data_IF_293985251601
#
_entry.id   IF_293985251601
#
_cell.length_a   1.000
_cell.length_b   1.000
_cell.length_c   1.000
_cell.angle_alpha   90.00
_cell.angle_beta   90.00
_cell.angle_gamma   90.00
#
_symmetry.space_group_name_H-M   'P 1'
#
loop_
_entity.id
_entity.type
_entity.pdbx_description
1 polymer ?
#
# COMPACT_ATOMS: atom_id res chain seq x y z
N UNK A 1 -26.67 -13.21 -8.52
CA UNK A 1 -24.97 -14.15 -8.30
C UNK A 1 -24.12 -12.87 -9.63
N UNK A 2 -23.55 -12.17 -8.64
CA UNK A 2 -22.43 -10.74 -9.74
C UNK A 2 -21.27 -11.43 -9.59
N UNK A 3 -20.68 -11.79 -11.39
CA UNK A 3 -19.61 -12.26 -11.37
C UNK A 3 -18.54 -11.39 -10.44
N UNK A 4 -17.75 -11.54 -9.82
CA UNK A 4 -16.15 -10.52 -9.68
C UNK A 4 -15.06 -10.79 -10.73
N UNK A 5 -15.16 -9.65 -11.50
CA UNK A 5 -14.42 -9.56 -11.77
C UNK A 5 -12.86 -9.88 -11.72
N UNK A 6 -11.90 -10.55 -12.06
CA UNK A 6 -10.27 -10.30 -11.53
C UNK A 6 -9.65 -9.79 -11.00
N UNK A 7 -10.57 -8.08 -10.49
CA UNK A 7 -9.87 -7.11 -10.34
C UNK A 7 -9.49 -6.45 -8.97
N UNK A 8 -9.60 -6.93 -7.81
CA UNK A 8 -9.35 -6.41 -6.38
C UNK A 8 -8.26 -7.22 -5.59
N UNK A 9 -7.40 -7.50 -6.46
CA UNK A 9 -5.50 -7.99 -5.21
C UNK A 9 -4.68 -7.13 -6.05
N UNK A 10 -3.72 -6.16 -4.64
CA UNK A 10 -2.67 -5.42 -5.17
C UNK A 10 -2.14 -6.33 -5.92
N UNK A 11 -1.24 -6.00 -7.10
CA UNK A 11 -0.35 -7.07 -7.86
C UNK A 11 1.09 -7.33 -7.00
N UNK A 12 1.77 -7.84 -7.18
CA UNK A 12 3.84 -7.87 -7.00
C UNK A 12 4.02 -6.36 -7.13
N UNK A 13 3.87 -5.47 -5.85
CA UNK A 13 4.84 -4.38 -5.86
C UNK A 13 5.75 -4.79 -5.36
N UNK A 14 6.91 -3.99 -6.35
CA UNK A 14 9.08 -4.66 -5.86
C UNK A 14 9.58 -3.02 -6.25
N UNK A 15 10.04 -2.64 -4.76
CA UNK A 15 10.72 -1.36 -5.00
C UNK A 15 11.81 -2.10 -4.79
N UNK A 16 12.96 -2.08 -5.37
CA UNK A 16 14.40 -2.99 -4.96
C UNK A 16 15.13 -2.26 -3.70
N UNK A 17 15.05 -1.03 -3.49
CA UNK A 17 15.74 -0.34 -2.79
C UNK A 17 14.80 -0.49 -1.34
N UNK A 18 13.50 -0.58 -1.27
CA UNK A 18 12.88 -1.20 -0.34
C UNK A 18 12.82 -2.69 0.38
N UNK A 19 13.21 -3.40 -1.01
CA UNK A 19 14.05 -5.18 -0.24
C UNK A 19 15.14 -4.75 0.22
N UNK A 20 15.97 -4.11 0.29
CA UNK A 20 17.39 -4.39 0.52
C UNK A 20 17.12 -4.23 1.98
N UNK A 21 16.50 -3.70 2.90
CA UNK A 21 16.24 -3.08 3.92
C UNK A 21 16.41 -5.18 5.21
N UNK A 22 16.13 -6.13 4.25
CA UNK A 22 16.31 -7.33 4.65
C UNK A 22 16.68 -8.18 3.69
N UNK A 23 17.58 -8.09 2.82
CA UNK A 23 18.65 -8.50 1.74
C UNK A 23 19.34 -9.44 2.62
N UNK A 24 20.13 -9.14 3.28
CA UNK A 24 20.56 -10.40 4.45
C UNK A 24 20.12 -11.55 4.93
N UNK A 25 18.48 -11.29 4.97
CA UNK A 25 17.47 -12.00 5.67
C UNK A 25 15.77 -12.06 5.32
N UNK A 26 16.17 -12.20 3.78
CA UNK A 26 15.11 -12.49 2.95
C UNK A 26 13.99 -13.26 3.46
N UNK A 27 13.11 -12.44 3.34
CA UNK A 27 11.66 -13.08 4.00
C UNK A 27 10.99 -14.44 3.14
N UNK A 28 11.20 -15.58 3.51
CA UNK A 28 10.34 -16.95 2.43
C UNK A 28 9.14 -16.76 2.02
N UNK A 29 9.48 -17.13 0.95
CA UNK A 29 8.93 -16.46 -0.60
C UNK A 29 6.73 -16.24 -0.28
N UNK A 30 6.23 -16.74 0.49
CA UNK A 30 5.24 -17.06 1.17
C UNK A 30 4.88 -15.52 1.97
N UNK A 31 5.55 -14.91 3.09
CA UNK A 31 6.19 -13.57 3.48
C UNK A 31 6.28 -12.19 2.75
N UNK A 32 7.08 -12.83 1.63
CA UNK A 32 7.67 -11.49 0.50
C UNK A 32 6.59 -11.38 0.02
N UNK A 33 5.71 -12.56 -0.58
CA UNK A 33 4.39 -12.09 -1.28
C UNK A 33 3.21 -11.59 -1.39
N UNK A 34 2.93 -11.63 0.55
CA UNK A 34 2.33 -10.60 1.24
C UNK A 34 2.54 -9.58 1.83
N UNK A 35 4.15 -9.72 2.00
CA UNK A 35 4.75 -7.96 1.57
C UNK A 35 4.61 -6.96 0.59
N UNK A 36 4.60 -8.02 -0.87
CA UNK A 36 4.55 -6.96 -2.03
C UNK A 36 3.31 -6.65 -2.24
N UNK A 37 2.28 -7.44 -1.53
CA UNK A 37 0.76 -7.05 -1.99
C UNK A 37 0.01 -6.72 -0.92
N UNK A 38 0.78 -6.63 0.07
CA UNK A 38 0.78 -4.94 1.42
C UNK A 38 -0.28 -5.97 2.29
N UNK A 39 -0.59 -7.29 1.93
CA UNK A 39 -1.26 -7.97 2.97
C UNK A 39 -0.67 -9.03 3.87
N UNK A 40 -1.02 -8.11 5.25
CA UNK A 40 -0.06 -8.65 6.46
C UNK A 40 -1.11 -8.98 7.58
N UNK A 41 -0.92 -10.03 8.04
CA UNK A 41 -1.46 -10.70 9.23
C UNK A 41 -0.79 -10.27 10.26
N UNK A 42 0.45 -10.52 10.27
CA UNK A 42 1.00 -10.05 11.71
C UNK A 42 2.57 -9.00 11.37
N UNK A 43 1.85 -7.76 11.95
CA UNK A 43 3.83 -6.92 11.68
C UNK A 43 4.40 -6.95 12.47
N UNK A 44 5.51 -6.53 12.06
CA UNK A 44 7.22 -7.19 12.49
C UNK A 44 8.29 -5.37 11.74
N UNK A 45 9.25 -5.66 12.39
CA UNK A 45 9.50 -4.43 12.15
C UNK A 45 10.28 -4.51 10.54
N UNK A 46 10.66 -5.82 9.94
CA UNK A 46 10.97 -5.47 8.19
C UNK A 46 9.84 -5.56 7.76
N UNK A 47 8.62 -5.85 8.11
CA UNK A 47 7.18 -5.35 7.15
C UNK A 47 6.79 -4.38 7.32
N UNK A 48 7.16 -3.55 8.51
CA UNK A 48 6.89 -2.06 8.74
C UNK A 48 7.82 -1.00 7.86
N UNK A 49 8.79 -1.06 7.88
CA UNK A 49 10.25 -0.92 6.95
C UNK A 49 9.49 -1.00 5.92
N UNK A 50 9.47 -2.20 5.05
CA UNK A 50 9.23 -2.28 4.28
C UNK A 50 7.86 -1.55 3.51
N UNK A 51 6.99 -1.75 4.34
CA UNK A 51 5.88 -0.36 3.97
C UNK A 51 6.33 0.55 3.89
N UNK A 52 6.54 1.05 4.78
CA UNK A 52 6.83 2.84 5.25
C UNK A 52 7.92 2.72 3.52
N UNK A 53 8.51 2.75 3.83
CA UNK A 53 9.75 2.08 2.48
C UNK A 53 9.05 2.78 1.22
N UNK A 54 7.93 1.71 0.36
CA UNK A 54 6.86 1.89 -0.13
C UNK A 54 5.98 3.21 -0.29
N UNK A 55 5.55 2.96 0.78
CA UNK A 55 4.30 4.39 0.92
C UNK A 55 5.15 5.49 0.67
N UNK A 56 6.55 6.16 1.29
CA UNK A 56 7.72 7.36 1.58
C UNK A 56 7.68 6.91 -0.39
N UNK A 57 8.10 5.72 -0.97
CA UNK A 57 8.81 5.75 -2.04
C UNK A 57 6.86 6.56 -3.28
N UNK A 58 6.09 6.37 -2.99
CA UNK A 58 4.48 6.61 -3.45
C UNK A 58 4.82 8.40 -3.22
N UNK A 59 5.20 8.76 -2.24
CA UNK A 59 4.89 10.33 -2.06
C UNK A 59 3.50 10.10 -1.11
N UNK A 60 3.32 9.51 -0.61
CA UNK A 60 2.15 8.96 0.42
C UNK A 60 2.41 9.46 1.58
N UNK A 61 3.23 9.74 2.54
CA UNK A 61 3.99 10.21 3.52
C UNK A 61 3.95 11.37 3.46
N UNK A 62 3.49 12.11 4.62
CA UNK A 62 4.06 13.32 4.71
C UNK A 62 5.13 13.70 5.69
N UNK A 63 5.63 15.04 5.73
CA UNK A 63 6.88 15.37 6.60
C UNK A 63 7.21 14.65 7.77
N UNK A 64 6.03 14.39 8.52
CA UNK A 64 5.86 13.57 10.12
C UNK A 64 5.82 12.45 10.00
N UNK A 65 5.79 11.64 8.50
CA UNK A 65 5.57 10.26 8.12
C UNK A 65 4.04 9.71 8.29
N UNK A 66 3.14 10.83 8.20
CA UNK A 66 1.37 10.56 8.16
C UNK A 66 1.17 10.00 6.99
N UNK A 67 -0.14 9.52 6.72
CA UNK A 67 -0.47 9.52 5.15
C UNK A 67 -1.24 10.60 4.44
N UNK A 68 -0.75 10.88 3.74
CA UNK A 68 -0.96 11.88 3.14
C UNK A 68 -2.09 12.43 2.32
N UNK A 69 -3.26 12.00 3.04
CA UNK A 69 -4.51 12.29 2.21
C UNK A 69 -4.78 12.62 0.49
N UNK A 70 -4.16 14.06 0.46
CA UNK A 70 -3.92 14.86 -0.47
C UNK A 70 -2.76 14.17 -1.44
N UNK A 71 -1.64 13.52 -1.44
CA UNK A 71 -1.43 12.55 -2.39
C UNK A 71 -2.06 11.44 -3.18
N UNK A 72 -2.59 10.54 -2.17
CA UNK A 72 -3.22 9.75 -1.99
C UNK A 72 -4.35 9.99 -3.23
N UNK A 73 -5.35 11.13 -2.87
CA UNK A 73 -6.31 11.42 -3.62
C UNK A 73 -5.78 11.99 -5.26
N UNK A 74 -4.71 12.54 -5.62
CA UNK A 74 -4.13 12.94 -6.74
C UNK A 74 -4.08 11.74 -7.56
N UNK A 75 -3.31 10.78 -6.93
CA UNK A 75 -3.01 9.46 -7.54
C UNK A 75 -4.69 8.48 -7.99
N UNK A 76 -5.73 9.07 -7.09
CA UNK A 76 -6.91 8.13 -7.29
C UNK A 76 -7.67 9.25 -8.40
N UNK A 77 -7.63 10.37 -8.52
CA UNK A 77 -7.64 11.41 -9.48
C UNK A 77 -7.09 10.99 -10.74
N UNK A 78 -5.40 11.05 -11.00
CA UNK A 78 -4.97 10.33 -12.06
C UNK A 78 -5.39 9.25 -12.50
N UNK A 79 -5.85 8.12 -11.69
CA UNK A 79 -5.88 6.89 -12.24
C UNK A 79 -7.82 6.84 -12.77
N UNK A 80 -8.61 7.76 -12.68
CA UNK A 80 -9.90 7.66 -12.96
C UNK A 80 -10.81 7.13 -12.01
N UNK A 81 -10.22 7.82 -10.89
CA UNK A 81 -11.34 7.41 -9.84
C UNK A 81 -11.26 8.73 -9.17
N UNK A 82 -12.47 9.51 -9.67
CA UNK A 82 -12.62 11.02 -8.93
C UNK A 82 -13.70 11.22 -7.88
N UNK A 83 -14.83 10.16 -7.87
CA UNK A 83 -15.49 10.35 -6.74
C UNK A 83 -15.84 9.88 -5.31
N UNK A 84 -14.48 9.38 -4.91
CA UNK A 84 -13.86 8.77 -4.10
C UNK A 84 -13.19 10.11 -2.75
N UNK A 85 -13.30 11.12 -3.11
CA UNK A 85 -12.91 11.81 -2.01
C UNK A 85 -12.92 11.94 -0.59
N UNK A 86 -14.46 12.01 -0.65
CA UNK A 86 -14.91 11.76 0.52
C UNK A 86 -15.29 10.51 1.45
N UNK A 87 -15.50 10.22 0.55
CA UNK A 87 -14.82 8.14 1.13
C UNK A 87 -13.30 7.58 1.72
N UNK A 88 -12.24 8.30 0.81
CA UNK A 88 -10.92 8.07 1.28
C UNK A 88 -10.80 9.36 2.49
N UNK A 89 -11.47 10.11 2.57
CA UNK A 89 -11.19 11.29 3.81
C UNK A 89 -11.88 10.53 4.92
N UNK A 90 -12.62 9.89 5.19
CA UNK A 90 -13.29 9.64 6.11
C UNK A 90 -12.78 8.25 6.58
N UNK A 91 -12.81 7.36 5.49
CA UNK A 91 -11.71 6.06 5.86
C UNK A 91 -10.69 6.62 6.78
N UNK A 92 -10.00 7.19 6.25
CA UNK A 92 -8.14 7.93 6.74
C UNK A 92 -8.57 8.25 7.80
N UNK A 93 -9.84 8.85 8.15
CA UNK A 93 -9.72 9.82 9.70
C UNK A 93 -10.29 8.46 10.42
N UNK A 94 -11.15 7.62 10.12
CA UNK A 94 -11.58 6.92 10.77
C UNK A 94 -10.53 5.68 11.34
N UNK A 95 -9.41 5.54 10.55
CA UNK A 95 -8.12 4.79 10.80
C UNK A 95 -6.86 5.56 11.45
N UNK A 96 -7.14 7.12 11.69
CA UNK A 96 -6.77 8.27 12.49
C UNK A 96 -7.45 7.51 14.18
N UNK A 97 -8.41 7.29 14.22
CA UNK A 97 -9.07 7.16 15.43
C UNK A 97 -8.87 6.18 16.43
N UNK A 98 -8.83 5.28 15.13
CA UNK A 98 -8.91 3.82 16.01
C UNK A 98 -7.34 3.23 16.14
N UNK A 99 -6.57 4.01 15.44
CA UNK A 99 -5.20 3.76 15.90
C UNK A 99 -4.01 4.60 16.10
N UNK A 100 -4.87 5.95 16.68
CA UNK A 100 -3.88 6.80 17.10
C UNK A 100 -3.40 7.59 16.13
N UNK A 101 -3.60 9.57 16.39
CA UNK A 101 -2.80 10.23 15.31
C UNK A 101 -1.60 10.57 15.29
N UNK A 102 -0.80 10.38 16.24
CA UNK A 102 0.54 10.86 16.49
C UNK A 102 1.06 9.18 16.30
N UNK A 103 0.40 7.87 15.72
CA UNK A 103 1.09 6.85 15.19
C UNK A 103 1.60 6.51 13.82
N UNK A 104 2.54 5.81 13.75
CA UNK A 104 3.29 6.06 12.43
C UNK A 104 3.20 4.68 12.41
N UNK A 105 2.11 3.82 12.69
CA UNK A 105 1.42 2.10 12.90
C UNK A 105 1.45 2.16 11.36
N UNK A 106 1.62 1.13 11.01
CA UNK A 106 1.77 0.14 9.94
C UNK A 106 0.07 0.01 9.30
N UNK A 107 -0.55 -0.30 10.16
CA UNK A 107 -2.13 -0.55 10.08
C UNK A 107 -3.01 1.05 9.90
N UNK A 108 -2.72 1.81 10.24
CA UNK A 108 -3.10 2.82 10.15
C UNK A 108 -3.05 3.26 8.28
N UNK A 109 -1.61 3.60 8.05
CA UNK A 109 -0.81 3.27 7.11
C UNK A 109 -1.13 2.56 6.19
N UNK A 110 -1.74 1.02 6.29
CA UNK A 110 -2.32 0.23 5.41
C UNK A 110 -4.18 0.40 5.59
N UNK A 111 -4.70 0.72 6.30
CA UNK A 111 -6.10 0.97 6.31
C UNK A 111 -6.86 1.73 5.15
N UNK A 112 -6.11 1.94 4.25
CA UNK A 112 -6.39 3.05 2.78
C UNK A 112 -6.74 1.24 1.89
N UNK A 113 -6.02 0.47 1.87
CA UNK A 113 -6.68 -1.09 1.27
C UNK A 113 -7.58 -1.28 1.46
N UNK A 114 -8.66 -1.34 2.37
CA UNK A 114 -9.95 -1.29 2.78
C UNK A 114 -11.27 -0.70 1.82
N UNK A 115 -10.51 0.65 0.95
CA UNK A 115 -10.97 1.22 0.70
C UNK A 115 -11.45 0.02 -1.42
N UNK A 116 -12.15 0.44 -1.69
CA UNK A 116 -12.66 -0.71 -2.97
C UNK A 116 -11.72 -0.67 -4.12
N UNK A 117 -11.22 0.72 -4.54
CA UNK A 117 -10.91 1.06 -5.88
C UNK A 117 -9.30 1.34 -5.29
N UNK A 118 -8.82 1.00 -4.10
CA UNK A 118 -7.73 1.20 -4.02
C UNK A 118 -6.78 0.64 -4.88
N UNK A 119 -7.11 -0.68 -4.81
CA UNK A 119 -6.69 -1.61 -5.60
C UNK A 119 -6.12 -1.34 -6.85
N UNK A 120 -7.11 -0.68 -7.44
CA UNK A 120 -6.74 -0.68 -8.86
C UNK A 120 -5.80 0.88 -9.20
N UNK A 121 -5.99 1.84 -8.09
CA UNK A 121 -5.31 2.93 -8.56
C UNK A 121 -3.63 2.66 -7.68
N UNK A 122 -3.71 1.57 -7.12
CA UNK A 122 -2.10 1.05 -6.36
C UNK A 122 -1.37 0.43 -7.32
N UNK A 123 -1.93 -0.43 -8.29
CA UNK A 123 -1.97 -1.18 -9.07
C UNK A 123 -1.29 -0.22 -10.68
N UNK A 124 -2.02 0.15 -11.09
CA UNK A 124 -1.74 1.41 -11.93
C UNK A 124 -0.76 2.27 -11.88
N UNK A 125 -0.45 3.17 -10.52
CA UNK A 125 0.68 3.65 -9.85
C UNK A 125 2.22 2.88 -10.21
N UNK A 126 2.10 1.77 -9.78
CA UNK A 126 3.31 0.76 -9.64
C UNK A 126 3.58 0.31 -10.83
N UNK A 127 2.36 -0.01 -11.70
CA UNK A 127 2.78 -0.32 -12.98
C UNK A 127 3.16 0.98 -14.25
N UNK A 128 2.86 1.80 -13.55
CA UNK A 128 3.59 3.13 -14.33
C UNK A 128 4.94 3.73 -14.12
N UNK A 129 5.25 3.42 -12.57
CA UNK A 129 6.83 3.17 -11.81
C UNK A 129 7.91 2.28 -12.12
N UNK A 130 7.52 0.94 -12.83
CA UNK A 130 7.95 -0.21 -13.44
C UNK A 130 8.21 -0.71 -12.26
N UNK A 131 7.86 -0.92 -11.41
CA UNK A 131 7.54 -1.52 -10.12
C UNK A 131 6.88 -3.07 -9.60
N UNK A 132 7.14 -3.79 -11.23
CA UNK A 132 6.65 -4.79 -11.12
C UNK A 132 7.80 -6.21 -10.92
N UNK A 133 7.99 -7.09 -9.87
CA UNK A 133 8.74 -8.13 -10.14
C UNK A 133 8.96 -8.62 -11.40
N UNK A 134 10.68 -9.29 -11.75
CA UNK A 134 10.52 -9.94 -12.76
C UNK A 134 10.73 -11.16 -12.95
N UNK A 135 11.06 -11.83 -11.71
CA UNK A 135 10.74 -12.97 -10.83
C UNK A 135 9.21 -12.64 -10.09
N UNK A 136 8.28 -12.81 -10.13
CA UNK A 136 7.31 -13.25 -9.56
C UNK A 136 7.63 -14.02 -8.12
N UNK A 137 7.18 -13.53 -6.66
CA UNK A 137 7.12 -14.96 -5.60
C UNK A 137 5.62 -15.24 -5.14
N UNK A 138 4.50 -14.84 -6.05
CA UNK A 138 3.57 -14.81 -5.63
C UNK A 138 2.56 -16.09 -6.52
N UNK A 139 2.46 -17.29 -6.53
CA UNK A 139 2.15 -18.12 -7.11
C UNK A 139 0.13 -18.28 -6.53
#
# INVERSE_FOLDING_TARGET
MTILGPGYKIEEIYVEKCEQAFADNKPYPGRLCQMRKLRMQKVTSITEEYVECVLNQLGYLDTEGKISVTAVLQDYHKFGVADKDDTVRDLLKACEVEFGSGDKSVYHRLCIKSERDFTKVINARTALEGWRPKDPVCK
#
